data_IF_918643965055
#
_entry.id   IF_918643965055
#
_cell.length_a   1.000
_cell.length_b   1.000
_cell.length_c   1.000
_cell.angle_alpha   90.00
_cell.angle_beta   90.00
_cell.angle_gamma   90.00
#
_symmetry.space_group_name_H-M   'P 1'
#
loop_
_entity.id
_entity.type
_entity.pdbx_description
1 polymer ?
#
# COMPACT_ATOMS: atom_id res chain seq x y z
N UNK A 1 -0.87 -6.52 14.07
CA UNK A 1 -0.21 -7.62 14.75
C UNK A 1 0.60 -7.26 16.08
N UNK A 2 0.33 -8.06 16.62
CA UNK A 2 1.32 -7.95 18.26
C UNK A 2 2.03 -9.22 18.95
N UNK A 3 3.14 -9.30 18.99
CA UNK A 3 3.56 -9.76 20.18
C UNK A 3 3.00 -9.22 21.02
N UNK A 4 2.30 -9.78 21.71
CA UNK A 4 1.62 -9.24 23.31
C UNK A 4 2.14 -10.04 24.17
N UNK A 5 3.87 -9.35 25.13
CA UNK A 5 4.47 -9.37 25.82
C UNK A 5 4.25 -8.57 27.07
N UNK A 6 3.17 -8.61 28.11
CA UNK A 6 3.10 -7.91 28.72
C UNK A 6 3.82 -7.74 29.72
N UNK A 7 4.64 -6.73 30.29
CA UNK A 7 5.98 -6.84 30.95
C UNK A 7 5.72 -5.95 32.63
N UNK A 8 5.04 -6.75 33.45
CA UNK A 8 5.10 -5.90 34.98
C UNK A 8 6.77 -4.95 35.08
N UNK A 9 6.47 -3.62 35.57
CA UNK A 9 7.52 -2.94 35.86
C UNK A 9 7.45 -2.16 37.44
N UNK A 10 8.56 -1.99 38.06
CA UNK A 10 8.88 -1.12 39.56
C UNK A 10 9.76 -0.34 39.52
N UNK A 11 9.28 0.76 40.30
CA UNK A 11 9.96 1.60 40.22
C UNK A 11 11.67 1.45 40.78
N UNK A 12 12.99 1.44 39.81
CA UNK A 12 13.76 0.82 40.36
C UNK A 12 14.70 0.25 39.48
N UNK A 13 13.48 -1.04 39.05
CA UNK A 13 13.92 -2.30 38.51
C UNK A 13 14.47 -2.47 36.83
N UNK A 14 15.36 -2.81 36.94
CA UNK A 14 15.65 -3.08 35.37
C UNK A 14 14.79 -4.69 34.88
N UNK A 15 14.35 -4.50 34.06
CA UNK A 15 13.63 -5.98 33.56
C UNK A 15 14.01 -6.44 32.21
N UNK A 16 14.81 -7.60 32.39
CA UNK A 16 15.56 -8.04 31.19
C UNK A 16 14.78 -8.98 30.39
N UNK A 17 14.59 -8.45 29.13
CA UNK A 17 13.70 -8.94 28.12
C UNK A 17 14.43 -10.14 27.27
N UNK A 18 15.43 -10.58 27.63
CA UNK A 18 16.04 -11.15 26.97
C UNK A 18 16.22 -11.34 24.63
N UNK A 19 16.38 -12.27 24.16
CA UNK A 19 15.91 -11.33 22.93
C UNK A 19 14.72 -12.13 22.44
N UNK A 20 13.92 -10.82 22.04
CA UNK A 20 12.90 -11.39 21.58
C UNK A 20 12.91 -11.96 19.44
N UNK A 21 11.83 -12.65 19.78
CA UNK A 21 11.97 -13.17 17.77
C UNK A 21 10.17 -13.30 17.82
N UNK A 22 10.52 -12.23 16.68
CA UNK A 22 9.04 -12.48 15.80
C UNK A 22 8.79 -12.68 14.34
N UNK A 23 8.40 -13.75 14.50
CA UNK A 23 7.83 -14.55 13.32
C UNK A 23 6.50 -13.56 12.48
N UNK A 24 7.10 -13.15 11.32
CA UNK A 24 5.50 -12.82 10.35
C UNK A 24 4.89 -13.79 10.57
N UNK A 25 3.53 -14.21 10.34
CA UNK A 25 2.31 -15.19 10.02
C UNK A 25 2.57 -14.86 8.55
N UNK A 26 2.65 -16.67 8.02
CA UNK A 26 2.14 -17.15 6.90
C UNK A 26 1.95 -18.31 6.44
N UNK A 27 0.65 -17.55 5.48
CA UNK A 27 0.23 -19.24 5.18
C UNK A 27 0.56 -19.84 4.86
N UNK A 28 1.44 -19.79 3.65
CA UNK A 28 1.97 -20.75 2.47
C UNK A 28 2.96 -19.83 1.83
N UNK A 29 3.88 -20.51 1.14
CA UNK A 29 4.79 -19.94 0.25
C UNK A 29 4.61 -18.47 -0.28
N UNK A 30 5.45 -18.07 -0.20
CA UNK A 30 5.36 -16.50 -1.11
C UNK A 30 5.75 -16.90 -2.57
N UNK A 31 4.66 -16.25 -2.98
CA UNK A 31 4.47 -16.21 -4.43
C UNK A 31 5.18 -15.00 -5.24
N UNK A 32 5.39 -13.70 -4.66
CA UNK A 32 5.34 -12.59 -4.69
C UNK A 32 5.52 -11.31 -3.51
N UNK A 33 6.04 -10.24 -3.80
CA UNK A 33 6.02 -9.31 -2.44
C UNK A 33 6.53 -7.47 -3.06
N UNK A 34 6.11 -6.55 -2.60
CA UNK A 34 6.05 -5.42 -3.26
C UNK A 34 6.60 -4.52 -1.38
N UNK A 35 7.77 -4.05 -1.96
CA UNK A 35 8.14 -3.62 -0.46
C UNK A 35 8.44 -3.61 0.43
N UNK A 36 8.78 -3.30 1.62
CA UNK A 36 9.59 -3.98 2.65
C UNK A 36 8.92 -3.50 4.01
N UNK A 37 8.55 -4.29 4.74
CA UNK A 37 7.87 -4.65 5.95
C UNK A 37 8.14 -4.25 7.08
N UNK A 38 8.30 -2.28 7.35
CA UNK A 38 9.14 -1.46 7.72
C UNK A 38 7.95 -0.54 8.64
N UNK A 39 6.69 -0.53 8.06
CA UNK A 39 5.23 0.40 8.46
C UNK A 39 5.86 1.62 7.93
N UNK A 40 6.86 2.03 7.06
CA UNK A 40 6.35 2.96 6.20
C UNK A 40 6.42 2.93 4.89
N UNK A 41 6.22 4.23 3.77
CA UNK A 41 6.36 4.11 2.26
C UNK A 41 7.81 4.44 1.88
N UNK A 42 8.72 4.50 2.65
CA UNK A 42 9.94 5.40 1.96
C UNK A 42 10.58 4.77 0.99
N UNK A 43 10.82 3.42 0.89
CA UNK A 43 11.06 3.02 0.03
C UNK A 43 10.65 3.29 -1.24
N UNK A 44 9.17 3.52 -1.43
CA UNK A 44 8.55 3.82 -2.87
C UNK A 44 9.18 5.03 -3.35
N UNK A 45 8.50 5.33 -4.73
CA UNK A 45 8.66 6.34 -5.66
C UNK A 45 8.24 7.83 -4.47
N UNK A 46 9.25 8.51 -4.29
CA UNK A 46 8.88 9.95 -4.27
C UNK A 46 9.62 10.67 -5.25
N UNK A 47 8.49 11.27 -5.56
CA UNK A 47 8.78 12.37 -7.17
C UNK A 47 9.64 13.90 -6.74
N UNK A 48 10.13 14.29 -7.48
CA UNK A 48 10.68 15.53 -7.59
C UNK A 48 9.52 16.63 -6.79
N UNK A 49 10.02 17.82 -6.12
CA UNK A 49 8.59 18.32 -5.60
C UNK A 49 8.53 19.26 -6.73
N UNK A 50 7.53 20.20 -6.69
CA UNK A 50 7.49 21.16 -7.76
C UNK A 50 8.68 22.18 -7.87
N UNK A 51 9.16 22.61 -8.90
CA UNK A 51 10.55 23.72 -8.65
C UNK A 51 10.24 25.42 -7.76
N UNK A 52 8.77 25.93 -8.01
CA UNK A 52 8.43 26.53 -7.32
C UNK A 52 8.30 26.79 -5.55
N UNK A 53 8.18 25.10 -4.98
CA UNK A 53 7.84 25.15 -3.91
C UNK A 53 8.93 24.25 -3.29
N UNK A 54 9.83 24.12 -3.60
CA UNK A 54 11.46 23.61 -3.24
C UNK A 54 11.62 23.76 -2.08
N UNK A 55 11.40 23.39 -1.14
CA UNK A 55 12.24 23.39 0.85
C UNK A 55 13.52 22.69 0.93
N UNK A 56 14.63 24.46 0.61
CA UNK A 56 15.89 23.41 0.81
C UNK A 56 16.11 23.00 2.19
N UNK A 57 15.31 22.83 2.92
CA UNK A 57 15.54 22.09 4.51
C UNK A 57 15.22 20.53 4.28
N UNK A 58 14.59 19.83 2.99
CA UNK A 58 14.29 18.81 2.34
C UNK A 58 14.69 18.25 1.55
N UNK A 59 16.11 18.40 1.12
CA UNK A 59 17.03 18.02 -0.12
C UNK A 59 17.74 16.73 0.09
N UNK A 60 17.93 16.70 1.38
CA UNK A 60 18.55 15.14 1.74
C UNK A 60 17.63 13.57 1.38
N UNK A 61 18.11 13.25 0.72
CA UNK A 61 17.17 11.93 0.51
C UNK A 61 16.10 11.37 1.52
N UNK A 62 16.60 11.09 2.48
CA UNK A 62 15.71 10.66 3.67
C UNK A 62 14.71 11.70 3.73
N UNK A 63 14.60 13.01 3.83
CA UNK A 63 14.05 13.86 3.92
C UNK A 63 13.00 14.61 2.38
N UNK A 64 13.21 13.75 1.48
CA UNK A 64 12.35 13.93 0.24
C UNK A 64 10.99 13.72 0.87
N UNK A 65 10.30 13.00 1.18
CA UNK A 65 8.96 13.18 1.71
C UNK A 65 8.42 14.45 1.76
N UNK A 66 9.78 15.27 2.42
CA UNK A 66 8.65 16.13 3.65
C UNK A 66 8.32 17.67 2.79
N UNK A 67 8.96 17.83 1.18
CA UNK A 67 8.58 18.67 0.58
C UNK A 67 7.06 18.23 -0.33
N UNK A 68 6.52 19.77 0.03
CA UNK A 68 5.09 20.27 -0.36
C UNK A 68 4.69 19.84 -1.43
N UNK A 69 3.41 19.31 -1.91
CA UNK A 69 2.84 19.12 -3.07
C UNK A 69 3.28 18.01 -3.56
N UNK A 70 4.24 17.00 -3.06
CA UNK A 70 4.52 15.45 -3.95
C UNK A 70 3.17 14.76 -3.98
N UNK A 71 1.75 14.55 -3.31
CA UNK A 71 0.76 14.11 -3.78
C UNK A 71 0.12 14.55 -5.08
N UNK A 72 0.35 15.80 -4.99
CA UNK A 72 -0.44 16.67 -6.71
C UNK A 72 0.17 16.04 -7.88
N UNK A 73 1.62 15.81 -7.74
CA UNK A 73 2.56 15.36 -8.52
C UNK A 73 2.54 14.08 -9.21
N UNK A 74 1.48 13.44 -8.67
CA UNK A 74 0.47 12.07 -9.07
C UNK A 74 -0.15 12.42 -10.56
N UNK A 75 -0.98 13.36 -10.29
CA UNK A 75 -1.73 13.80 -11.41
C UNK A 75 -0.70 14.80 -13.07
N UNK A 76 0.55 15.24 -12.70
CA UNK A 76 1.32 15.16 -13.10
C UNK A 76 2.34 14.02 -14.46
N UNK A 77 2.56 13.11 -13.43
CA UNK A 77 3.44 12.07 -14.17
C UNK A 77 2.48 11.16 -14.43
N UNK A 78 1.24 10.43 -13.96
CA UNK A 78 -0.17 10.11 -14.36
C UNK A 78 -0.92 10.36 -14.92
N UNK A 79 -0.88 11.52 -16.09
CA UNK A 79 -1.69 12.11 -16.84
C UNK A 79 -2.89 11.30 -17.80
N UNK A 80 -2.52 9.92 -17.79
CA UNK A 80 -3.48 9.30 -19.27
C UNK A 80 -3.54 7.45 -18.84
N UNK A 81 -3.22 7.75 -16.95
CA UNK A 81 -3.48 6.09 -16.62
C UNK A 81 -2.90 6.39 -15.08
N UNK A 82 -3.13 5.25 -14.44
CA UNK A 82 -2.85 4.94 -13.01
C UNK A 82 -1.48 3.96 -12.68
N UNK A 83 -0.71 3.91 -11.91
CA UNK A 83 -0.01 2.87 -11.77
C UNK A 83 -0.30 1.76 -12.08
N UNK A 84 1.02 0.87 -13.02
CA UNK A 84 0.68 -0.60 -13.28
C UNK A 84 2.22 -0.82 -13.14
N UNK A 85 2.13 -1.85 -11.94
CA UNK A 85 3.06 -2.87 -11.76
C UNK A 85 3.33 -4.21 -12.45
N UNK A 86 4.26 -4.60 -12.88
CA UNK A 86 4.51 -5.59 -13.03
C UNK A 86 5.47 -6.42 -12.37
N UNK A 87 4.78 -7.53 -11.40
CA UNK A 87 5.90 -8.12 -10.50
C UNK A 87 6.85 -9.05 -11.64
N UNK A 88 8.24 -8.58 -10.80
CA UNK A 88 9.37 -9.28 -11.57
C UNK A 88 10.02 -8.50 -12.92
N UNK A 89 9.31 -7.58 -13.08
CA UNK A 89 9.63 -6.28 -14.19
C UNK A 89 10.18 -5.05 -13.56
N UNK A 90 8.85 -4.51 -12.82
CA UNK A 90 8.53 -2.84 -12.08
C UNK A 90 9.89 -3.13 -11.03
N UNK A 91 9.93 -1.91 -10.70
CA UNK A 91 10.81 -1.84 -9.43
C UNK A 91 9.77 -0.70 -8.32
N UNK A 92 9.89 -1.26 -7.54
CA UNK A 92 8.51 -0.36 -6.12
C UNK A 92 9.54 1.05 -5.85
N UNK A 93 11.13 1.06 -5.93
CA UNK A 93 11.22 2.25 -5.61
C UNK A 93 11.22 3.40 -6.66
N UNK A 94 10.71 3.26 -7.95
CA UNK A 94 10.27 3.51 -9.03
C UNK A 94 9.45 3.82 -9.67
N UNK A 95 8.43 3.03 -9.66
CA UNK A 95 7.17 2.35 -10.66
C UNK A 95 6.42 2.76 -9.61
N UNK A 96 6.37 2.71 -8.26
CA UNK A 96 5.04 2.35 -7.11
C UNK A 96 4.60 3.91 -6.29
N UNK A 97 4.32 4.48 -6.63
CA UNK A 97 4.16 6.11 -6.38
C UNK A 97 4.15 5.71 -4.29
N UNK A 98 4.84 6.78 -3.95
CA UNK A 98 4.37 6.51 -2.28
C UNK A 98 2.88 6.29 -1.63
N UNK A 99 2.35 7.47 -2.44
CA UNK A 99 0.88 7.65 -1.90
C UNK A 99 -0.41 7.20 -3.37
N UNK A 100 -0.80 6.70 -2.54
CA UNK A 100 -2.43 6.19 -3.71
C UNK A 100 -3.20 7.25 -3.47
N UNK A 101 -3.30 8.41 -4.10
CA UNK A 101 -4.25 9.66 -4.09
C UNK A 101 -5.16 9.42 -5.48
N UNK A 102 -6.05 10.36 -5.23
CA UNK A 102 -6.95 10.99 -6.07
C UNK A 102 -6.08 11.29 -7.32
N UNK A 103 -6.39 11.65 -8.34
CA UNK A 103 -6.15 12.37 -9.66
C UNK A 103 -7.35 13.76 -9.64
N UNK A 104 -6.20 14.61 -9.89
CA UNK A 104 -6.48 16.36 -9.97
C UNK A 104 -6.70 16.30 -11.26
N UNK A 105 -7.93 16.81 -12.09
CA UNK A 105 -8.26 16.77 -13.29
C UNK A 105 -8.64 18.52 -13.61
N UNK A 106 -7.62 19.07 -12.88
CA UNK A 106 -7.93 20.52 -12.96
C UNK A 106 -9.00 21.28 -12.12
N UNK A 107 -9.95 20.93 -11.43
CA UNK A 107 -10.53 21.30 -10.72
C UNK A 107 -10.71 20.00 -8.98
N UNK A 108 -10.49 21.28 -8.28
CA UNK A 108 -10.17 20.38 -7.05
C UNK A 108 -11.71 20.04 -6.54
N UNK A 109 -12.74 20.46 -6.35
CA UNK A 109 -13.87 20.00 -6.24
C UNK A 109 -14.28 18.50 -7.17
N UNK A 110 -13.74 17.95 -7.88
CA UNK A 110 -14.06 17.38 -9.02
C UNK A 110 -13.01 16.09 -8.57
N UNK A 111 -12.51 15.36 -8.11
CA UNK A 111 -11.40 14.58 -7.93
C UNK A 111 -11.50 13.22 -8.48
N UNK A 112 -10.91 12.85 -9.49
CA UNK A 112 -11.13 11.16 -10.12
C UNK A 112 -10.84 9.98 -9.47
N UNK A 113 -11.22 9.18 -9.07
CA UNK A 113 -10.65 7.96 -8.61
C UNK A 113 -9.68 7.68 -9.00
N UNK A 114 -8.92 6.30 -8.45
CA UNK A 114 -7.18 6.14 -9.30
C UNK A 114 -7.64 4.20 -8.54
N UNK A 115 -7.34 3.79 -9.85
CA UNK A 115 -7.28 2.31 -10.05
C UNK A 115 -6.00 1.90 -10.49
N UNK A 116 -4.78 1.55 -9.48
CA UNK A 116 -3.64 0.59 -9.66
C UNK A 116 -3.10 -0.77 -10.22
N UNK A 117 -2.70 -1.20 -10.64
CA UNK A 117 -3.06 -2.38 -11.33
C UNK A 117 -1.42 -3.24 -10.87
N UNK A 118 -1.40 -4.53 -9.92
CA UNK A 118 -0.34 -5.64 -10.07
C UNK A 118 -0.35 -6.85 -11.12
N UNK A 119 0.24 -6.17 -11.80
CA UNK A 119 0.24 -7.40 -12.99
C UNK A 119 1.45 -8.75 -12.65
N UNK A 120 0.77 -10.02 -12.83
CA UNK A 120 1.80 -10.89 -12.25
C UNK A 120 1.37 -12.50 -13.04
N UNK A 121 2.68 -13.09 -13.09
CA UNK A 121 2.06 -14.93 -13.52
C UNK A 121 1.96 -15.81 -12.63
N UNK A 122 1.08 -16.72 -13.23
CA UNK A 122 1.17 -17.94 -11.99
C UNK A 122 1.41 -18.76 -12.95
N UNK A 123 2.53 -20.11 -12.74
CA UNK A 123 2.94 -21.26 -13.57
C UNK A 123 1.34 -22.34 -13.19
N UNK A 124 1.17 -22.00 -11.95
CA UNK A 124 0.55 -22.93 -11.46
C UNK A 124 -0.85 -22.35 -10.62
N UNK A 125 -1.73 -23.52 -10.80
CA UNK A 125 -2.88 -22.89 -9.86
C UNK A 125 -3.90 -23.90 -8.77
N UNK A 126 -3.65 -23.98 -7.92
CA UNK A 126 -4.63 -24.57 -6.97
C UNK A 126 -6.19 -23.68 -6.62
N UNK A 127 -6.69 -24.37 -7.41
CA UNK A 127 -8.49 -23.77 -7.56
C UNK A 127 -8.76 -23.96 -6.20
N UNK A 128 -8.64 -25.58 -5.49
CA UNK A 128 -9.18 -26.17 -4.27
C UNK A 128 -8.50 -25.02 -3.10
N UNK A 129 -7.59 -24.28 -3.00
CA UNK A 129 -6.99 -23.66 -2.10
C UNK A 129 -7.11 -22.51 -1.74
N UNK A 130 -6.57 -21.36 -0.59
CA UNK A 130 -6.98 -20.47 -0.48
C UNK A 130 -5.31 -20.09 -0.51
N UNK A 131 -5.51 -19.21 -1.67
CA UNK A 131 -4.52 -17.60 -1.45
C UNK A 131 -4.98 -16.37 -0.11
N UNK A 132 -3.28 -16.45 0.04
CA UNK A 132 -3.58 -15.04 1.13
C UNK A 132 -3.40 -13.67 0.35
N UNK A 133 -3.67 -12.52 0.46
CA UNK A 133 -3.06 -11.37 0.04
C UNK A 133 -3.30 -10.76 1.30
N UNK A 134 -1.62 -9.76 1.71
CA UNK A 134 -1.09 -9.71 2.57
C UNK A 134 -1.40 -8.40 2.00
N UNK A 135 -1.58 -7.14 2.84
CA UNK A 135 -1.62 -5.84 2.31
C UNK A 135 -1.62 -5.26 3.67
N UNK A 136 -0.23 -4.47 3.79
CA UNK A 136 -0.02 -3.52 4.65
C UNK A 136 0.09 -2.11 4.20
N UNK A 137 -1.02 -1.22 5.35
CA UNK A 137 -0.77 -0.03 4.60
C UNK A 137 0.02 0.93 6.47
N UNK A 138 0.68 1.78 5.36
CA UNK A 138 1.78 2.78 6.50
C UNK A 138 0.77 3.50 6.50
N UNK A 139 -0.23 4.17 6.01
CA UNK A 139 -0.85 5.18 6.43
C UNK A 139 -2.10 5.38 5.39
N UNK A 140 -3.35 5.75 5.88
CA UNK A 140 -4.83 6.07 5.35
C UNK A 140 -5.02 7.29 5.71
N UNK A 141 -6.02 8.00 5.09
CA UNK A 141 -6.82 9.27 4.95
C UNK A 141 -7.82 9.25 4.43
N UNK A 142 -9.02 9.14 5.29
CA UNK A 142 -10.55 9.08 4.96
C UNK A 142 -10.66 8.09 3.56
N UNK A 143 -9.94 6.97 3.37
CA UNK A 143 -10.07 6.34 1.87
C UNK A 143 -10.71 4.91 2.06
N UNK A 144 -11.58 4.44 1.09
CA UNK A 144 -11.84 3.31 0.82
C UNK A 144 -10.52 2.57 -0.06
N UNK A 145 -10.19 1.39 0.24
CA UNK A 145 -9.42 0.59 -1.15
C UNK A 145 -10.18 -0.39 -1.12
N UNK A 146 -10.91 -0.72 -2.54
CA UNK A 146 -11.11 -1.64 -2.96
C UNK A 146 -10.56 -2.69 -3.88
N UNK A 147 -10.50 -4.24 -3.77
CA UNK A 147 -9.67 -4.87 -4.47
C UNK A 147 -10.47 -5.92 -5.25
N UNK A 148 -10.26 -5.80 -6.23
CA UNK A 148 -10.56 -6.71 -7.46
C UNK A 148 -9.82 -7.72 -7.83
N UNK A 149 -9.74 -9.15 -9.06
CA UNK A 149 -9.12 -9.68 -9.83
C UNK A 149 -9.56 -9.61 -11.07
N UNK A 150 -8.83 -9.67 -11.95
CA UNK A 150 -9.13 -10.37 -13.04
C UNK A 150 -9.86 -9.55 -13.34
N UNK A 151 -10.92 -8.44 -13.49
CA UNK A 151 -11.99 -7.86 -13.62
C UNK A 151 -12.21 -6.35 -13.25
N UNK A 152 -11.42 -5.63 -13.54
CA UNK A 152 -11.58 -3.91 -12.91
C UNK A 152 -13.15 -3.81 -12.33
N UNK A 153 -13.95 -4.47 -13.37
CA UNK A 153 -15.71 -3.91 -13.79
C UNK A 153 -16.87 -4.89 -13.13
N UNK A 154 -16.01 -5.55 -12.03
CA UNK A 154 -16.75 -6.40 -11.54
C UNK A 154 -17.48 -6.03 -10.33
N UNK A 155 -18.75 -5.99 -9.98
CA UNK A 155 -19.88 -5.44 -9.87
C UNK A 155 -19.47 -5.44 -8.20
N UNK A 156 -19.19 -7.20 -7.48
CA UNK A 156 -18.52 -7.35 -6.05
C UNK A 156 -16.86 -7.06 -5.89
N UNK A 157 -16.09 -5.93 -5.35
CA UNK A 157 -15.02 -5.97 -5.34
C UNK A 157 -15.00 -7.41 -4.50
N UNK A 158 -13.75 -8.29 -4.54
CA UNK A 158 -13.15 -9.11 -3.61
C UNK A 158 -12.70 -8.91 -2.44
N UNK A 159 -12.54 -7.74 -1.55
CA UNK A 159 -12.15 -7.34 -0.97
C UNK A 159 -11.99 -5.75 -0.54
N UNK A 160 -12.94 -5.27 0.47
CA UNK A 160 -13.20 -3.73 0.89
C UNK A 160 -12.82 -3.20 1.75
N UNK A 161 -11.86 -2.46 2.19
CA UNK A 161 -11.40 -1.94 3.46
C UNK A 161 -12.84 -0.94 4.18
N UNK A 162 -13.66 -0.89 3.46
CA UNK A 162 -14.79 0.51 3.94
C UNK A 162 -13.93 1.43 4.24
N UNK A 163 -14.57 2.44 4.93
CA UNK A 163 -13.74 3.52 5.34
C UNK A 163 -12.71 3.33 6.53
N UNK A 164 -11.59 4.14 5.93
CA UNK A 164 -10.49 3.86 7.16
C UNK A 164 -9.92 5.00 6.42
N UNK A 165 -9.10 5.68 7.87
CA UNK A 165 -8.12 6.42 8.50
C UNK A 165 -8.25 6.92 9.25
N UNK A 166 -8.43 8.65 9.41
CA UNK A 166 -8.50 9.41 9.95
C UNK A 166 -6.67 10.02 10.57
N UNK A 167 -5.78 9.39 9.99
CA UNK A 167 -4.79 10.20 10.08
C UNK A 167 -4.33 11.20 8.71
N UNK A 168 -3.60 12.22 8.99
CA UNK A 168 -3.42 13.41 8.22
C UNK A 168 -1.89 13.06 7.30
N UNK A 169 -1.02 11.95 7.52
CA UNK A 169 0.29 11.56 6.83
C UNK A 169 0.49 12.53 5.61
N UNK A 170 -0.32 12.09 4.73
CA UNK A 170 -0.09 12.77 3.21
C UNK A 170 -0.45 14.42 3.57
N UNK A 171 -1.32 15.51 3.96
CA UNK A 171 -1.44 16.16 4.12
C UNK A 171 -0.59 16.98 4.94
N UNK A 172 0.52 16.09 5.66
CA UNK A 172 1.21 16.93 6.58
C UNK A 172 2.76 16.99 6.38
N UNK A 173 3.09 15.78 5.13
CA UNK A 173 3.78 15.35 4.32
C UNK A 173 5.00 14.30 5.28
N UNK A 174 4.23 13.66 5.84
CA UNK A 174 4.46 12.12 6.61
C UNK A 174 4.25 11.50 5.22
N UNK A 175 5.23 10.10 5.85
CA UNK A 175 5.70 9.16 4.80
C UNK A 175 5.41 7.63 5.87
N UNK A 176 4.21 8.17 7.26
CA UNK A 176 3.72 6.58 8.02
C UNK A 176 2.15 7.71 8.75
N UNK A 177 1.38 6.84 9.14
CA UNK A 177 0.47 7.23 9.88
C UNK A 177 -0.09 6.18 10.97
N UNK A 178 -1.08 5.53 10.93
CA UNK A 178 -1.51 4.75 11.63
C UNK A 178 -1.81 3.40 10.82
N UNK A 179 -0.53 2.70 11.15
CA UNK A 179 -0.51 1.11 10.63
C UNK A 179 -1.45 -0.30 10.76
N UNK A 180 -1.74 -0.50 9.58
CA UNK A 180 -3.06 -1.64 9.45
C UNK A 180 -2.64 -2.96 8.55
N UNK A 181 -2.91 -3.88 8.84
CA UNK A 181 -2.41 -4.81 8.42
C UNK A 181 -4.09 -5.67 7.92
N UNK A 182 -4.18 -5.85 7.05
CA UNK A 182 -5.11 -7.13 5.81
C UNK A 182 -5.10 -7.77 5.30
N UNK A 183 -5.28 -9.35 5.91
CA UNK A 183 -5.17 -10.61 5.69
C UNK A 183 -6.18 -11.19 4.98
N UNK A 184 -6.13 -11.12 3.62
CA UNK A 184 -7.35 -11.28 2.81
C UNK A 184 -7.14 -13.02 2.10
N UNK A 185 -8.25 -13.47 2.43
CA UNK A 185 -8.26 -15.29 1.72
C UNK A 185 -8.95 -14.69 0.19
N UNK A 186 -8.66 -15.44 -0.89
CA UNK A 186 -8.93 -15.16 -2.02
C UNK A 186 -9.10 -16.97 -2.26
N UNK A 187 -9.94 -17.54 -2.63
CA UNK A 187 -10.59 -18.73 -3.06
C UNK A 187 -9.46 -18.77 -4.30
N UNK A 188 -8.53 -19.76 -4.71
CA UNK A 188 -7.95 -19.95 -5.75
C UNK A 188 -8.60 -20.55 -7.31
N UNK A 189 -9.98 -20.37 -7.26
CA UNK A 189 -11.22 -20.89 -8.63
C UNK A 189 -11.09 -19.32 -9.04
N UNK A 190 -10.57 -17.84 -8.39
CA UNK A 190 -10.78 -16.70 -8.50
C UNK A 190 -9.05 -16.49 -9.59
N UNK A 191 -8.29 -17.19 -9.21
CA UNK A 191 -6.71 -17.12 -10.32
C UNK A 191 -7.20 -17.98 -11.74
N UNK A 192 -6.51 -17.80 -12.55
CA UNK A 192 -6.12 -18.34 -14.08
C UNK A 192 -4.39 -18.48 -13.74
N UNK A 193 -4.03 -20.39 -14.32
CA UNK A 193 -2.74 -20.34 -15.21
C UNK A 193 -2.67 -18.79 -15.87
N UNK A 194 -1.33 -18.80 -15.63
CA UNK A 194 -0.71 -17.20 -16.70
C UNK A 194 -0.94 -16.04 -16.03
N UNK A 195 -1.20 -15.16 -17.00
CA UNK A 195 -1.00 -13.18 -16.37
C UNK A 195 -2.69 -13.38 -15.50
N UNK A 196 -2.23 -12.63 -14.72
CA UNK A 196 -3.44 -12.27 -13.76
C UNK A 196 -2.71 -10.60 -13.26
N UNK A 197 -3.92 -9.85 -12.66
CA UNK A 197 -4.21 -8.70 -12.52
C UNK A 197 -4.33 -8.54 -10.92
N UNK A 198 -4.44 -7.83 -10.09
CA UNK A 198 -4.73 -7.20 -9.19
C UNK A 198 -5.37 -5.97 -9.36
N UNK A 199 -6.48 -5.20 -9.24
CA UNK A 199 -6.90 -4.24 -9.08
C UNK A 199 -7.26 -3.46 -7.74
N UNK A 200 -6.12 -2.14 -7.14
CA UNK A 200 -6.22 -1.62 -6.32
C UNK A 200 -7.06 -0.28 -6.52
N UNK A 201 -8.13 -0.19 -5.94
CA UNK A 201 -9.25 1.04 -6.05
C UNK A 201 -9.24 2.03 -5.18
N UNK A 202 -8.75 3.12 -5.16
CA UNK A 202 -9.27 4.81 -4.08
C UNK A 202 -10.71 4.93 -4.33
N UNK A 203 -11.79 4.59 -3.80
CA UNK A 203 -13.51 4.46 -4.37
C UNK A 203 -13.71 6.13 -3.82
N UNK A 204 -12.94 6.91 -2.92
CA UNK A 204 -13.54 7.83 -2.17
C UNK A 204 -12.83 9.04 -2.49
N UNK A 205 -13.79 9.91 -3.04
CA UNK A 205 -13.12 10.98 -3.46
C UNK A 205 -13.50 12.62 -2.99
N UNK A 206 -13.72 12.67 -1.94
CA UNK A 206 -13.92 13.80 -1.21
C UNK A 206 -13.21 14.62 -1.20
N UNK A 207 -12.20 14.72 -0.73
CA UNK A 207 -11.35 15.46 -0.72
C UNK A 207 -9.63 15.28 -1.24
N UNK A 208 -8.98 15.91 -1.19
CA UNK A 208 -7.47 16.03 -1.70
C UNK A 208 -6.48 14.83 -1.17
N UNK A 209 -6.37 15.16 0.17
CA UNK A 209 -5.92 14.18 0.85
C UNK A 209 -6.71 12.42 1.32
N UNK A 210 -7.70 12.40 0.44
CA UNK A 210 -8.30 11.00 0.39
C UNK A 210 -7.24 9.93 -0.35
N UNK A 211 -6.41 9.28 1.08
CA UNK A 211 -4.80 8.65 0.37
C UNK A 211 -5.27 7.22 1.12
N UNK A 212 -4.13 6.38 0.64
CA UNK A 212 -3.42 5.25 1.36
C UNK A 212 -2.09 5.65 0.87
N UNK A 213 -1.31 5.06 1.96
CA UNK A 213 0.77 4.73 1.77
C UNK A 213 0.25 3.39 2.07
N UNK A 214 1.02 2.38 1.46
CA UNK A 214 1.25 1.49 1.15
C UNK A 214 2.80 1.31 2.57
N UNK A 215 2.51 -0.15 2.74
CA UNK A 215 3.65 -0.42 3.68
C UNK A 215 4.46 -1.62 2.91
N UNK A 216 3.82 -2.67 2.70
CA UNK A 216 4.16 -4.11 2.38
C UNK A 216 3.28 -4.44 1.69
N UNK A 217 3.22 -5.54 0.16
CA UNK A 217 1.94 -5.83 -0.61
C UNK A 217 2.49 -7.67 -0.52
N UNK A 218 1.36 -8.62 0.02
CA UNK A 218 2.60 -9.93 -0.42
C UNK A 218 1.38 -10.86 -1.10
N UNK A 219 1.33 -11.89 -1.92
CA UNK A 219 0.47 -12.79 -2.57
C UNK A 219 1.36 -14.08 -1.55
N UNK A 220 0.88 -14.92 -1.14
CA UNK A 220 0.72 -16.28 -0.67
C UNK A 220 0.16 -17.36 -1.64
N UNK A 221 0.80 -18.45 -1.33
CA UNK A 221 0.41 -19.61 -2.52
C UNK A 221 -0.53 -20.09 -0.85
N UNK A 222 -1.62 -21.41 -1.35
CA UNK A 222 -2.10 -22.19 -0.17
C UNK A 222 -1.42 -23.33 0.46
N UNK A 223 -1.49 -23.14 1.27
CA UNK A 223 -0.69 -24.08 2.19
C UNK A 223 -0.60 -25.14 1.78
N UNK A 224 0.81 -26.47 1.93
CA UNK A 224 1.02 -27.16 1.49
C UNK A 224 0.24 -28.60 2.42
#
# INVERSE_FOLDING_TARGET
MTLSKVVPFYAGNKVNLGTLIYDPPRNGPTLWEIGIPDRTAAEFFIPEPDPTFVNPLCLDAADKFRQYGLWDRYSDIYRHGDVVYTVGVSDYSRDWFFAHVLRNTGNITDLSTTTWQIKYNLQDVNEKGNYTLQLALAAASYAELQIRLNNPDAIQPCFTTTRIGYDNAVARHGIHGLYRLYSINIPGNRFIRGNNTIFLTQTRSHALFDAVMYDYIRLEAPAV
#
